data_IF_640070021385
#
_entry.id   IF_640070021385
#
_cell.length_a   1.000
_cell.length_b   1.000
_cell.length_c   1.000
_cell.angle_alpha   90.00
_cell.angle_beta   90.00
_cell.angle_gamma   90.00
#
_symmetry.space_group_name_H-M   'P 1'
#
loop_
_entity.id
_entity.type
_entity.pdbx_description
1 polymer ?
#
# COMPACT_ATOMS: atom_id res chain seq x y z
N UNK A 1 6.18 -5.93 -21.54
CA UNK A 1 6.19 -4.87 -20.66
C UNK A 1 6.62 -4.96 -19.42
N UNK A 2 7.76 -4.24 -19.28
CA UNK A 2 8.60 -4.26 -17.57
C UNK A 2 7.56 -3.58 -16.64
N UNK A 3 7.07 -2.43 -17.16
CA UNK A 3 5.81 -1.42 -16.19
C UNK A 3 4.79 -0.97 -16.54
N UNK A 4 3.58 -0.49 -15.74
CA UNK A 4 2.63 0.15 -16.00
C UNK A 4 2.46 1.28 -14.88
N UNK A 5 2.70 2.42 -15.92
CA UNK A 5 2.42 3.75 -14.63
C UNK A 5 1.80 4.94 -15.85
N UNK A 6 0.37 5.29 -15.21
CA UNK A 6 -0.44 6.19 -16.17
C UNK A 6 -0.63 7.79 -14.85
N UNK A 7 0.03 7.83 -14.22
CA UNK A 7 -0.58 8.63 -12.86
C UNK A 7 -0.20 9.88 -13.32
N UNK A 8 0.50 10.25 -13.90
CA UNK A 8 0.87 12.00 -14.41
C UNK A 8 0.18 12.30 -15.71
N UNK A 9 0.32 13.27 -15.79
CA UNK A 9 0.23 14.39 -16.86
C UNK A 9 1.21 13.81 -18.54
N UNK A 10 2.06 13.91 -18.01
CA UNK A 10 3.49 13.68 -19.10
C UNK A 10 3.46 12.32 -19.23
N UNK A 11 3.02 11.19 -18.50
CA UNK A 11 2.97 9.69 -19.35
C UNK A 11 3.34 9.90 -20.79
N UNK A 12 4.05 8.40 -21.40
CA UNK A 12 4.26 8.64 -22.55
C UNK A 12 2.93 8.27 -23.79
N UNK A 13 3.26 9.31 -24.68
CA UNK A 13 1.60 9.15 -25.81
C UNK A 13 0.62 9.83 -25.26
N UNK A 14 0.64 10.86 -24.01
CA UNK A 14 -0.17 10.74 -23.31
C UNK A 14 -1.31 9.73 -22.60
N UNK A 15 -0.47 8.44 -23.01
CA UNK A 15 -1.38 7.39 -22.28
C UNK A 15 -0.66 6.56 -21.30
N UNK A 16 0.85 5.66 -21.32
CA UNK A 16 1.59 5.22 -20.05
C UNK A 16 2.90 4.85 -20.35
N UNK A 17 3.13 4.87 -18.97
CA UNK A 17 4.94 4.50 -19.29
C UNK A 17 4.87 3.34 -19.08
N UNK A 18 5.80 2.46 -20.12
CA UNK A 18 5.80 0.75 -19.81
C UNK A 18 7.06 0.38 -20.24
N UNK A 19 7.94 1.08 -20.33
CA UNK A 19 9.50 0.42 -20.68
C UNK A 19 10.22 1.52 -19.05
N UNK A 20 10.14 2.79 -19.59
CA UNK A 20 10.47 3.99 -18.44
C UNK A 20 9.48 4.50 -18.26
N UNK A 21 9.45 5.58 -17.26
CA UNK A 21 8.50 6.69 -16.87
C UNK A 21 9.70 8.31 -17.25
N UNK A 22 8.36 8.80 -18.01
CA UNK A 22 9.03 10.12 -18.05
C UNK A 22 9.43 11.03 -17.37
N UNK A 23 9.22 10.77 -16.34
CA UNK A 23 9.51 11.58 -15.14
C UNK A 23 11.01 10.69 -14.48
N UNK A 24 11.85 9.82 -15.18
CA UNK A 24 13.13 8.87 -14.68
C UNK A 24 12.59 7.61 -14.05
N UNK A 25 11.59 6.95 -13.41
CA UNK A 25 11.15 6.13 -12.78
C UNK A 25 11.40 4.82 -13.83
N UNK A 26 12.26 4.50 -13.27
CA UNK A 26 12.68 2.96 -13.88
C UNK A 26 11.43 1.59 -13.64
N UNK A 27 11.65 0.78 -14.11
CA UNK A 27 11.11 -0.88 -13.92
C UNK A 27 10.91 -1.21 -12.40
N UNK A 28 11.76 -0.93 -11.66
CA UNK A 28 12.31 -1.77 -10.49
C UNK A 28 11.38 -0.53 -9.51
N UNK A 29 11.68 0.42 -9.32
CA UNK A 29 11.15 1.34 -8.75
C UNK A 29 9.46 1.50 -9.08
N UNK A 30 9.05 1.37 -10.42
CA UNK A 30 7.42 1.20 -10.34
C UNK A 30 6.95 0.02 -10.08
N UNK A 31 7.38 -1.53 -9.58
CA UNK A 31 7.13 -2.51 -9.39
C UNK A 31 7.13 -2.55 -7.61
N UNK A 32 7.93 -1.64 -6.99
CA UNK A 32 8.25 -1.67 -5.40
C UNK A 32 7.05 -0.69 -5.09
N UNK A 33 6.80 0.25 -5.72
CA UNK A 33 5.85 1.75 -5.67
C UNK A 33 4.65 0.15 -5.87
N UNK A 34 4.17 -0.39 -6.65
CA UNK A 34 2.90 -0.94 -6.60
C UNK A 34 3.11 -1.94 -5.78
N UNK A 35 3.97 -2.67 -5.40
CA UNK A 35 3.75 -3.30 -4.08
C UNK A 35 3.37 -2.43 -2.88
N UNK A 36 3.91 -1.38 -2.63
CA UNK A 36 3.16 -0.52 -1.48
C UNK A 36 2.30 -0.21 -1.50
N UNK A 37 1.86 0.02 -2.95
CA UNK A 37 0.22 0.01 -2.88
C UNK A 37 -0.19 -0.82 -2.37
N UNK A 38 -0.41 -2.21 -2.83
CA UNK A 38 -0.83 -2.89 -2.59
C UNK A 38 -0.81 -3.44 -1.11
N UNK A 39 0.81 -3.44 -0.38
CA UNK A 39 0.74 -3.26 1.02
C UNK A 39 -0.76 -2.84 1.40
N UNK A 40 -0.52 -0.92 1.32
CA UNK A 40 -1.38 -0.45 1.93
C UNK A 40 -2.74 -0.04 2.06
N UNK A 41 -3.19 -1.48 0.31
CA UNK A 41 -4.65 -1.60 0.36
C UNK A 41 -5.21 -2.88 1.57
N UNK A 42 -4.14 -4.01 1.62
CA UNK A 42 -4.19 -5.02 1.93
C UNK A 42 -3.74 -4.49 3.69
N UNK A 43 -3.65 -3.55 4.26
CA UNK A 43 -3.29 -3.20 5.71
C UNK A 43 -4.83 -2.40 5.72
N UNK A 44 -4.93 -1.77 4.87
CA UNK A 44 -6.22 -0.84 4.85
C UNK A 44 -7.51 -1.51 5.50
N UNK A 45 -7.33 -2.69 4.56
CA UNK A 45 -9.14 -3.71 4.37
C UNK A 45 -8.85 -4.00 6.16
N UNK A 46 -8.08 -4.42 6.37
CA UNK A 46 -7.97 -4.46 8.34
C UNK A 46 -8.68 -3.42 8.98
N UNK A 47 -7.76 -2.22 9.19
CA UNK A 47 -7.98 -1.22 9.48
C UNK A 47 -9.37 -0.62 9.61
N UNK A 48 -9.85 -0.70 8.13
CA UNK A 48 -11.42 -0.30 8.06
C UNK A 48 -11.86 -0.92 9.06
N UNK A 49 -12.05 -2.13 8.62
CA UNK A 49 -13.08 -3.42 9.77
C UNK A 49 -12.89 -2.86 11.25
N UNK A 50 -11.66 -2.80 11.31
CA UNK A 50 -11.62 -2.46 13.25
C UNK A 50 -11.76 -1.36 13.75
N UNK A 51 -11.99 0.00 12.53
CA UNK A 51 -12.08 0.97 13.01
C UNK A 51 -14.14 1.29 12.76
N UNK A 52 -14.65 0.31 11.91
CA UNK A 52 -15.88 0.35 12.35
C UNK A 52 -16.95 -0.20 13.35
N UNK A 53 -15.42 -0.92 14.35
CA UNK A 53 -15.97 -1.44 15.94
C UNK A 53 -15.43 -0.71 16.94
N UNK A 54 -14.83 0.45 16.13
CA UNK A 54 -14.25 1.73 17.07
C UNK A 54 -12.83 1.72 17.71
N UNK A 55 -11.86 0.47 17.16
CA UNK A 55 -11.07 0.40 16.80
C UNK A 55 -9.98 1.23 16.03
N UNK A 56 -8.82 1.91 16.54
CA UNK A 56 -7.86 2.74 15.86
C UNK A 56 -6.12 2.01 15.81
N UNK A 57 -5.67 2.46 15.16
CA UNK A 57 -4.07 2.50 15.48
C UNK A 57 -3.30 3.33 14.52
N UNK A 58 -2.97 4.65 15.18
CA UNK A 58 -1.96 5.70 14.76
C UNK A 58 -0.49 5.22 13.57
N UNK A 59 -0.08 4.29 14.63
CA UNK A 59 1.51 3.68 13.46
C UNK A 59 0.56 3.09 11.87
N UNK A 60 -0.89 2.43 12.14
CA UNK A 60 -1.44 2.02 10.74
C UNK A 60 -1.20 2.85 10.02
N UNK A 61 -2.31 4.06 10.73
CA UNK A 61 -2.47 5.18 9.27
C UNK A 61 -1.39 5.95 9.21
N UNK A 62 -0.56 5.98 10.23
CA UNK A 62 0.91 6.64 9.30
C UNK A 62 1.82 5.85 8.68
N UNK A 63 1.78 4.72 8.48
CA UNK A 63 2.34 3.92 7.40
C UNK A 63 1.66 3.86 6.43
N UNK A 64 0.03 4.16 6.52
CA UNK A 64 -0.78 4.27 4.65
C UNK A 64 -0.22 5.17 4.32
N UNK A 65 -0.18 6.51 5.17
CA UNK A 65 0.08 7.60 4.30
C UNK A 65 1.56 7.84 4.10
N UNK A 66 2.20 7.41 4.48
CA UNK A 66 3.73 7.41 4.47
C UNK A 66 3.76 6.26 2.97
N UNK A 67 2.98 5.13 3.11
CA UNK A 67 3.80 4.34 1.77
C UNK A 67 3.31 5.16 0.45
N UNK A 68 1.75 5.65 0.39
CA UNK A 68 1.42 6.13 -0.81
C UNK A 68 1.64 8.11 -1.21
N UNK A 69 2.26 8.06 -0.02
CA UNK A 69 3.18 9.43 -0.31
C UNK A 69 4.51 8.94 -0.91
N UNK A 70 5.49 8.08 -0.81
CA UNK A 70 6.36 7.64 -1.40
C UNK A 70 5.61 6.91 -3.13
N UNK A 71 4.53 6.82 -3.00
CA UNK A 71 4.63 6.67 -4.56
C UNK A 71 4.00 7.33 -5.83
N UNK A 72 3.91 8.77 -4.95
CA UNK A 72 3.80 9.97 -5.92
C UNK A 72 4.58 10.48 -6.62
N UNK A 73 4.86 11.12 -7.71
CA UNK A 73 5.17 11.55 -9.64
C UNK A 73 6.31 12.37 -8.22
N UNK A 74 7.55 11.93 -8.59
CA UNK A 74 8.90 12.70 -8.41
C UNK A 74 8.85 12.57 -6.69
N UNK A 75 8.41 11.82 -6.04
CA UNK A 75 8.70 11.46 -4.89
C UNK A 75 9.69 11.07 -3.90
N UNK A 76 10.02 9.55 -4.65
CA UNK A 76 10.91 8.56 -4.39
C UNK A 76 11.32 7.59 -5.11
N UNK A 77 12.43 7.46 -5.57
CA UNK A 77 13.16 6.85 -6.85
C UNK A 77 14.15 5.86 -6.06
N UNK A 78 14.51 6.06 -4.25
CA UNK A 78 15.65 4.79 -3.88
C UNK A 78 15.19 3.57 -3.91
N UNK A 79 15.43 2.59 -4.33
CA UNK A 79 14.66 1.04 -4.23
C UNK A 79 14.93 0.50 -3.06
N UNK A 80 16.47 1.02 -1.92
CA UNK A 80 16.48 0.34 -0.74
C UNK A 80 15.26 0.84 -0.26
N UNK A 81 15.04 2.48 -0.40
CA UNK A 81 14.34 3.19 1.06
C UNK A 81 13.04 2.29 0.77
N UNK A 82 12.71 2.43 -0.39
CA UNK A 82 10.68 1.86 -0.92
C UNK A 82 10.83 -0.21 -0.54
N UNK A 83 11.90 -0.74 -0.44
CA UNK A 83 11.90 -2.11 -0.08
C UNK A 83 11.84 -2.25 1.29
N UNK A 84 12.96 -1.07 1.89
CA UNK A 84 12.61 -0.90 3.52
C UNK A 84 11.25 -0.27 4.24
N UNK A 85 10.48 0.31 3.62
CA UNK A 85 9.36 0.98 3.78
C UNK A 85 8.22 -0.30 3.84
N UNK A 86 8.36 -1.06 2.40
CA UNK A 86 7.64 -2.26 1.79
C UNK A 86 7.63 -3.70 3.23
N UNK A 87 8.82 -3.43 3.82
CA UNK A 87 9.55 -4.81 4.31
C UNK A 87 8.71 -4.38 5.78
N UNK A 88 8.43 -2.68 6.01
CA UNK A 88 7.98 -2.28 7.63
C UNK A 88 5.98 -2.91 7.07
N UNK A 89 5.86 -2.32 6.00
CA UNK A 89 4.46 -2.68 5.78
C UNK A 89 3.91 -4.67 6.40
N UNK A 90 4.97 -5.41 6.16
CA UNK A 90 4.47 -6.94 6.81
C UNK A 90 4.25 -6.81 8.00
N UNK A 91 5.16 -5.83 9.10
CA UNK A 91 4.65 -5.56 10.22
C UNK A 91 3.92 -5.11 10.49
N UNK A 92 3.12 -3.84 9.90
CA UNK A 92 2.33 -3.39 10.28
C UNK A 92 1.20 -4.02 9.32
N UNK A 93 0.99 -5.10 8.66
CA UNK A 93 -0.23 -5.79 8.61
C UNK A 93 -0.08 -6.75 9.95
N UNK A 94 0.71 -7.35 10.11
CA UNK A 94 0.30 -8.31 11.43
C UNK A 94 -0.44 -7.36 12.54
N UNK A 95 -0.03 -5.93 12.63
CA UNK A 95 -0.67 -5.03 13.77
C UNK A 95 -2.41 -5.01 13.31
N UNK A 96 -2.67 -4.55 12.27
CA UNK A 96 -3.89 -4.37 11.48
C UNK A 96 -4.82 -5.58 11.54
N UNK A 97 -4.23 -6.83 10.96
CA UNK A 97 -4.79 -7.93 11.42
C UNK A 97 -5.65 -8.14 13.27
N UNK A 98 -4.37 -8.19 13.66
CA UNK A 98 -4.19 -8.39 15.41
C UNK A 98 -5.26 -7.21 15.80
N UNK A 99 -5.58 -6.06 15.45
CA UNK A 99 -6.27 -5.05 15.88
C UNK A 99 -7.32 -4.79 15.41
N UNK A 100 -8.03 -6.03 14.28
CA UNK A 100 -9.19 -6.12 13.94
C UNK A 100 -9.45 -7.52 14.23
N UNK A 101 -9.01 -8.32 14.79
CA UNK A 101 -9.62 -9.45 15.40
C UNK A 101 -9.50 -9.42 16.68
N UNK A 102 -9.31 -8.74 17.90
CA UNK A 102 -9.26 -8.07 19.09
C UNK A 102 -10.92 -6.63 19.18
N UNK A 103 -11.23 -6.40 18.43
CA UNK A 103 -12.08 -5.58 18.11
C UNK A 103 -13.11 -6.46 18.20
N UNK A 104 -13.33 -7.13 16.56
CA UNK A 104 -14.08 -8.01 16.53
C UNK A 104 -14.52 -8.83 17.93
N UNK A 105 -13.58 -9.79 18.11
CA UNK A 105 -13.71 -10.51 19.60
C UNK A 105 -14.45 -9.46 20.82
N UNK A 106 -13.79 -8.38 20.76
CA UNK A 106 -14.88 -7.60 22.29
C UNK A 106 -16.39 -6.96 21.42
N UNK A 107 -16.61 -6.63 20.20
CA UNK A 107 -17.98 -6.59 19.96
C UNK A 107 -18.56 -7.98 19.71
N UNK A 108 -18.10 -9.37 19.75
CA UNK A 108 -18.95 -10.61 19.56
C UNK A 108 -18.96 -10.88 18.16
N UNK A 109 -18.26 -10.58 17.05
CA UNK A 109 -18.75 -10.71 15.69
C UNK A 109 -17.76 -11.64 15.25
N UNK A 110 -17.82 -12.29 14.11
CA UNK A 110 -17.27 -13.08 14.02
C UNK A 110 -16.09 -12.84 13.03
N UNK A 111 -14.67 -13.07 12.95
CA UNK A 111 -13.69 -12.85 12.11
C UNK A 111 -14.01 -13.04 10.76
N UNK A 112 -13.82 -11.81 9.40
CA UNK A 112 -14.27 -11.97 8.28
C UNK A 112 -13.19 -12.30 8.04
N UNK A 113 -13.13 -14.15 6.89
CA UNK A 113 -12.35 -14.25 6.24
C UNK A 113 -11.89 -13.16 4.66
N UNK A 114 -11.27 -12.33 4.82
CA UNK A 114 -10.66 -11.25 4.07
C UNK A 114 -9.43 -11.65 2.52
N UNK A 115 -10.20 -11.97 1.51
CA UNK A 115 -9.36 -12.76 0.36
C UNK A 115 -7.96 -11.39 -0.14
N UNK A 116 -7.41 -11.71 -0.32
CA UNK A 116 -6.12 -10.76 -1.06
C UNK A 116 -6.91 -9.85 -1.97
N UNK A 117 -6.52 -8.70 -1.62
CA UNK A 117 -7.17 -8.12 -2.63
C UNK A 117 -7.33 -7.55 -3.90
N UNK A 118 -6.76 -9.05 -4.90
CA UNK A 118 -6.58 -9.08 -5.98
C UNK A 118 -6.26 -10.80 -6.22
N UNK A 119 -7.11 -11.83 -5.40
CA UNK A 119 -7.16 -12.81 -5.93
C UNK A 119 -7.71 -13.28 -6.57
#
# INVERSE_FOLDING_TARGET
MSMFCYQCEQTAGGKCCTVVGVCGKDASVASLQDLLVYAAKDISRYAHRAGKLGAKDRAIDLFVTEALFSTVTNVNFDTKRLAAILAKGGKVRQQAVALYTSAAGKAGQPVENLPTPHA
#
